data_IF_809435292947
#
_entry.id   IF_809435292947
#
_cell.length_a   1.000
_cell.length_b   1.000
_cell.length_c   1.000
_cell.angle_alpha   90.00
_cell.angle_beta   90.00
_cell.angle_gamma   90.00
#
_symmetry.space_group_name_H-M   'P 1'
#
loop_
_entity.id
_entity.type
_entity.pdbx_description
1 polymer ?
#
# COMPACT_ATOMS: atom_id res chain seq x y z
N UNK A 1 7.88 45.29 -20.83
CA UNK A 1 7.62 43.93 -21.75
C UNK A 1 6.95 42.98 -20.53
N UNK A 2 5.83 42.06 -21.47
CA UNK A 2 5.76 40.88 -20.08
C UNK A 2 6.42 39.88 -20.44
N UNK A 3 7.13 39.05 -18.95
CA UNK A 3 8.06 37.73 -19.36
C UNK A 3 7.27 36.81 -19.16
N UNK A 4 7.44 35.63 -19.99
CA UNK A 4 6.60 34.46 -19.91
C UNK A 4 8.17 33.81 -19.11
N UNK A 5 7.85 32.56 -18.55
CA UNK A 5 8.72 31.74 -18.02
C UNK A 5 8.32 30.29 -17.82
N UNK A 6 8.71 29.46 -17.98
CA UNK A 6 8.29 28.19 -18.13
C UNK A 6 9.41 27.86 -16.50
N UNK A 7 8.42 26.91 -16.08
CA UNK A 7 9.25 25.97 -14.68
C UNK A 7 8.78 24.68 -14.53
N UNK A 8 9.94 23.72 -14.51
CA UNK A 8 9.81 22.76 -14.57
C UNK A 8 10.64 22.05 -13.11
N UNK A 9 10.17 20.88 -12.46
CA UNK A 9 11.13 19.99 -11.50
C UNK A 9 11.78 18.68 -12.46
N UNK A 10 12.12 18.92 -13.66
CA UNK A 10 13.05 17.76 -14.20
C UNK A 10 14.27 17.40 -13.45
N UNK A 11 14.76 18.29 -13.13
CA UNK A 11 15.99 18.65 -12.63
C UNK A 11 16.06 18.15 -11.46
N UNK A 12 15.34 18.18 -10.38
CA UNK A 12 15.17 17.61 -9.24
C UNK A 12 14.94 16.31 -8.96
N UNK A 13 13.54 15.54 -9.71
CA UNK A 13 13.37 14.65 -10.19
C UNK A 13 14.72 13.86 -10.55
N UNK A 14 15.25 13.95 -11.80
CA UNK A 14 15.83 13.34 -12.55
C UNK A 14 17.73 13.59 -11.32
N UNK A 15 18.13 14.41 -10.44
CA UNK A 15 18.95 14.64 -9.34
C UNK A 15 18.82 13.68 -8.13
N UNK A 16 17.88 13.77 -7.90
CA UNK A 16 17.04 12.59 -7.11
C UNK A 16 16.92 11.42 -7.11
N UNK A 17 16.91 11.31 -7.70
CA UNK A 17 16.87 9.50 -9.06
C UNK A 17 17.78 9.17 -9.17
N UNK A 18 19.06 9.58 -9.75
CA UNK A 18 20.41 9.30 -10.04
C UNK A 18 21.00 9.46 -8.60
N UNK A 19 20.87 10.48 -7.41
CA UNK A 19 20.84 9.46 -6.63
C UNK A 19 20.82 8.17 -5.18
N UNK A 20 19.92 7.80 -5.64
CA UNK A 20 19.01 6.42 -5.63
C UNK A 20 19.51 5.42 -6.05
N UNK A 21 19.63 5.68 -7.79
CA UNK A 21 20.31 4.80 -8.25
C UNK A 21 21.67 4.11 -8.45
N UNK A 22 22.63 5.26 -7.84
CA UNK A 22 23.71 4.95 -7.50
C UNK A 22 24.11 4.14 -6.35
N UNK A 23 23.08 4.06 -5.27
CA UNK A 23 23.34 3.48 -3.73
C UNK A 23 23.36 2.17 -4.22
N UNK A 24 22.62 1.71 -5.46
CA UNK A 24 22.36 0.25 -6.28
C UNK A 24 23.65 -0.21 -7.06
N UNK A 25 24.54 0.91 -6.92
CA UNK A 25 25.68 0.61 -8.15
C UNK A 25 25.47 0.88 -9.28
N UNK A 26 24.02 1.67 -10.22
CA UNK A 26 23.81 2.18 -10.99
C UNK A 26 24.10 3.58 -11.69
N UNK A 27 25.08 3.71 -12.50
CA UNK A 27 25.31 4.63 -13.07
C UNK A 27 24.97 5.11 -14.17
N UNK A 28 23.91 5.32 -14.37
CA UNK A 28 23.02 5.69 -16.19
C UNK A 28 22.02 7.02 -15.85
N UNK A 29 22.34 7.85 -16.39
CA UNK A 29 21.51 9.24 -16.85
C UNK A 29 20.56 8.62 -17.37
N UNK A 30 20.32 7.77 -18.56
CA UNK A 30 19.20 7.70 -18.80
C UNK A 30 17.92 6.87 -18.18
N UNK A 31 18.92 6.06 -17.17
CA UNK A 31 18.05 5.45 -15.89
C UNK A 31 16.99 6.15 -15.34
N UNK A 32 18.08 7.15 -14.64
CA UNK A 32 17.38 8.41 -14.12
C UNK A 32 15.99 9.42 -14.87
N UNK A 33 16.60 9.77 -15.65
CA UNK A 33 15.59 10.35 -17.15
C UNK A 33 14.26 9.64 -16.91
N UNK A 34 14.40 8.00 -17.20
CA UNK A 34 13.24 7.41 -17.48
C UNK A 34 12.35 7.03 -15.71
N UNK A 35 13.38 7.06 -14.86
CA UNK A 35 12.56 6.89 -13.40
C UNK A 35 11.93 8.22 -13.33
N UNK A 36 12.42 9.45 -13.76
CA UNK A 36 11.90 10.82 -13.73
C UNK A 36 11.12 11.00 -14.70
N UNK A 37 10.61 10.30 -15.78
CA UNK A 37 9.54 10.55 -16.59
C UNK A 37 8.51 9.72 -16.14
N UNK A 38 8.23 8.45 -15.33
CA UNK A 38 7.68 7.47 -14.88
C UNK A 38 6.68 8.01 -13.74
N UNK A 39 7.91 8.78 -12.76
CA UNK A 39 7.40 9.44 -11.65
C UNK A 39 6.27 10.30 -12.09
N UNK A 40 6.85 11.31 -12.78
CA UNK A 40 5.92 12.81 -13.52
C UNK A 40 4.37 11.96 -14.17
N UNK A 41 4.67 11.16 -14.52
CA UNK A 41 3.03 10.27 -14.95
C UNK A 41 2.60 9.74 -14.39
N UNK A 42 2.66 8.65 -13.57
CA UNK A 42 2.34 7.86 -12.64
C UNK A 42 1.73 8.94 -11.40
N UNK A 43 1.88 10.09 -11.55
CA UNK A 43 1.54 10.98 -10.20
C UNK A 43 0.12 11.30 -10.06
N UNK A 44 -0.55 11.65 -11.84
CA UNK A 44 -1.98 11.40 -12.00
C UNK A 44 -2.29 10.45 -12.96
N UNK A 45 -1.98 9.19 -13.26
CA UNK A 45 -1.89 8.84 -14.69
C UNK A 45 -3.48 8.34 -14.55
N UNK A 46 -3.98 8.49 -15.78
CA UNK A 46 -5.60 7.64 -16.42
C UNK A 46 -4.93 7.22 -18.00
N UNK A 47 -6.06 6.42 -17.97
CA UNK A 47 -6.66 5.63 -19.02
C UNK A 47 -7.46 5.79 -19.23
N UNK A 48 -8.00 6.36 -20.46
CA UNK A 48 -9.58 6.66 -20.91
C UNK A 48 -10.49 7.25 -19.86
N UNK A 49 -9.87 8.46 -18.99
CA UNK A 49 -10.51 9.04 -17.85
C UNK A 49 -10.22 7.91 -16.76
N UNK A 50 -10.10 6.96 -16.64
CA UNK A 50 -10.43 6.23 -15.53
C UNK A 50 -8.57 6.43 -14.67
N UNK A 51 -8.85 6.20 -13.05
CA UNK A 51 -7.41 6.48 -12.86
C UNK A 51 -6.50 5.08 -12.92
N UNK A 52 -5.14 5.01 -13.18
CA UNK A 52 -4.80 3.86 -12.62
C UNK A 52 -3.18 4.29 -11.85
N UNK A 53 -3.12 3.54 -11.02
CA UNK A 53 -2.12 3.87 -10.64
C UNK A 53 -0.71 2.23 -10.60
N UNK A 54 0.06 1.85 -11.73
CA UNK A 54 0.09 0.56 -12.06
C UNK A 54 2.05 0.87 -11.46
N UNK A 55 2.40 -0.61 -10.55
CA UNK A 55 3.63 -0.54 -10.15
C UNK A 55 4.59 -0.86 -11.41
N UNK A 56 5.63 -0.52 -11.42
CA UNK A 56 6.93 -0.57 -12.08
C UNK A 56 8.26 -1.38 -11.67
N UNK A 57 8.49 -2.14 -12.49
CA UNK A 57 9.82 -2.64 -11.40
C UNK A 57 10.83 -2.69 -12.43
N UNK A 58 12.05 -1.85 -12.76
CA UNK A 58 13.13 -1.96 -13.63
C UNK A 58 14.05 -2.95 -12.73
N UNK A 59 14.79 -3.53 -13.90
CA UNK A 59 15.88 -4.55 -13.10
C UNK A 59 16.50 -5.02 -14.38
N UNK A 60 17.44 -5.98 -14.23
CA UNK A 60 18.59 -6.22 -14.92
C UNK A 60 18.20 -7.95 -15.68
N UNK A 61 16.98 -8.49 -15.10
CA UNK A 61 16.86 -9.37 -15.52
C UNK A 61 15.23 -9.84 -15.47
N UNK A 62 14.41 -9.94 -16.19
CA UNK A 62 12.95 -10.14 -15.71
C UNK A 62 12.87 -11.60 -15.21
N UNK A 63 13.55 -12.62 -15.98
CA UNK A 63 13.87 -13.74 -15.26
C UNK A 63 14.06 -14.00 -13.67
N UNK A 64 15.35 -13.38 -13.30
CA UNK A 64 15.28 -13.36 -12.24
C UNK A 64 14.35 -12.94 -11.24
N UNK A 65 13.89 -11.95 -11.72
CA UNK A 65 12.75 -11.09 -10.98
C UNK A 65 11.38 -11.75 -11.04
N UNK A 66 10.73 -12.72 -11.78
CA UNK A 66 9.71 -13.21 -11.69
C UNK A 66 10.36 -14.86 -10.32
N UNK A 67 11.70 -15.40 -10.97
CA UNK A 67 12.26 -16.05 -9.56
C UNK A 67 12.18 -15.89 -8.58
N UNK A 68 12.19 -14.54 -8.20
CA UNK A 68 11.79 -13.93 -6.40
C UNK A 68 10.69 -13.79 -6.29
N UNK A 69 9.64 -13.63 -7.26
CA UNK A 69 7.88 -13.74 -7.62
C UNK A 69 7.53 -14.55 -6.58
N UNK A 70 7.85 -15.75 -7.49
CA UNK A 70 7.66 -17.24 -7.11
C UNK A 70 7.27 -17.92 -8.17
N UNK A 71 6.21 -18.58 -8.15
CA UNK A 71 5.49 -19.28 -9.26
C UNK A 71 4.67 -18.09 -10.22
N UNK A 72 5.37 -17.24 -11.37
CA UNK A 72 5.37 -16.55 -11.72
C UNK A 72 5.33 -16.31 -13.41
N UNK A 73 4.14 -15.85 -13.76
CA UNK A 73 4.90 -15.69 -15.36
C UNK A 73 5.06 -14.38 -16.08
N UNK A 74 6.11 -14.32 -16.49
CA UNK A 74 5.71 -12.73 -17.81
C UNK A 74 5.49 -12.55 -19.30
N UNK A 75 4.86 -11.80 -19.82
CA UNK A 75 4.67 -11.52 -21.08
C UNK A 75 5.47 -10.45 -21.34
N UNK A 76 6.57 -10.76 -22.37
CA UNK A 76 6.90 -9.40 -23.12
C UNK A 76 5.90 -8.39 -24.41
N UNK A 77 5.79 -7.67 -24.06
CA UNK A 77 5.10 -6.59 -25.16
C UNK A 77 6.18 -6.22 -26.33
N UNK A 78 7.57 -5.19 -25.75
CA UNK A 78 8.58 -5.18 -26.74
C UNK A 78 9.61 -5.56 -26.21
N UNK A 79 10.68 -5.53 -27.04
CA UNK A 79 12.00 -6.05 -27.28
C UNK A 79 12.23 -4.48 -27.96
N UNK A 80 13.91 -4.33 -27.36
CA UNK A 80 14.79 -3.26 -27.71
C UNK A 80 14.78 -1.84 -27.61
N UNK A 81 13.61 -1.46 -27.07
CA UNK A 81 13.76 0.47 -27.56
C UNK A 81 14.46 1.03 -26.21
N UNK A 82 14.74 2.09 -26.61
CA UNK A 82 15.25 3.01 -26.70
C UNK A 82 15.43 3.42 -25.08
N UNK A 83 16.20 3.77 -24.12
CA UNK A 83 15.66 4.10 -22.64
C UNK A 83 15.02 5.14 -22.75
N UNK A 84 15.84 6.49 -22.96
CA UNK A 84 15.44 7.62 -23.50
C UNK A 84 13.49 8.19 -23.64
N UNK A 85 13.28 7.18 -24.53
CA UNK A 85 11.80 7.05 -24.96
C UNK A 85 11.05 6.36 -24.24
N UNK A 86 11.19 5.67 -23.27
CA UNK A 86 10.45 4.19 -23.23
C UNK A 86 9.51 4.57 -22.73
N UNK A 87 9.59 5.42 -21.27
CA UNK A 87 8.93 5.91 -20.30
C UNK A 87 7.27 6.36 -20.27
N UNK A 88 7.19 7.31 -21.56
CA UNK A 88 5.58 7.37 -22.09
C UNK A 88 5.04 6.08 -22.45
N UNK A 89 5.70 5.42 -23.56
CA UNK A 89 5.21 4.16 -24.23
C UNK A 89 4.81 3.16 -23.42
N UNK A 90 5.58 3.14 -22.51
CA UNK A 90 5.58 1.56 -21.49
C UNK A 90 4.32 2.15 -20.71
N UNK A 91 3.92 2.75 -19.90
CA UNK A 91 2.79 3.20 -19.50
C UNK A 91 1.81 2.63 -20.20
N UNK A 92 1.95 3.76 -21.60
CA UNK A 92 0.53 3.47 -22.38
C UNK A 92 0.46 2.28 -22.97
N UNK A 93 1.56 1.58 -23.12
CA UNK A 93 1.08 -0.49 -23.34
C UNK A 93 1.14 -0.99 -22.14
N UNK A 94 1.13 -0.87 -21.53
CA UNK A 94 1.29 -2.01 -19.76
C UNK A 94 0.68 -1.34 -19.04
N UNK A 95 0.45 -0.41 -18.61
CA UNK A 95 -0.77 0.15 -17.33
C UNK A 95 -1.74 -0.79 -17.73
N UNK A 96 -2.84 -0.52 -18.41
CA UNK A 96 -4.19 -1.45 -18.83
C UNK A 96 -3.68 -2.62 -19.21
N UNK A 97 -2.58 -3.30 -18.67
CA UNK A 97 -2.68 -4.70 -18.72
C UNK A 97 -2.89 -5.12 -16.93
N UNK A 98 -2.55 -4.22 -15.86
CA UNK A 98 -1.65 -4.14 -14.81
C UNK A 98 -2.78 -4.22 -13.68
N UNK A 99 -4.24 -5.23 -14.17
CA UNK A 99 -5.24 -5.46 -13.13
C UNK A 99 -4.74 -6.74 -12.04
N UNK A 100 -5.18 -6.60 -10.65
CA UNK A 100 -5.18 -7.31 -10.15
C UNK A 100 -3.23 -7.80 -9.23
N UNK A 101 -2.84 -8.71 -9.59
CA UNK A 101 -1.58 -9.26 -9.36
C UNK A 101 -0.16 -8.83 -10.08
N UNK A 102 -1.31 -8.33 -11.36
CA UNK A 102 0.20 -8.12 -12.93
C UNK A 102 0.74 -6.45 -12.54
N UNK A 103 2.07 -6.66 -12.97
CA UNK A 103 2.83 -5.47 -12.41
C UNK A 103 3.46 -5.22 -14.09
N UNK A 104 4.25 -4.06 -14.26
CA UNK A 104 5.09 -3.84 -14.89
C UNK A 104 6.72 -3.91 -14.55
N UNK A 105 7.16 -4.39 -16.57
CA UNK A 105 8.84 -4.59 -15.70
C UNK A 105 9.52 -4.03 -16.93
N UNK A 106 10.54 -3.58 -16.87
CA UNK A 106 11.32 -3.28 -16.97
C UNK A 106 13.10 -3.91 -17.41
N UNK A 107 13.19 -4.26 -18.53
CA UNK A 107 14.51 -5.05 -18.29
C UNK A 107 15.88 -4.40 -19.07
N UNK A 108 16.65 -3.57 -17.96
CA UNK A 108 17.36 -2.83 -18.58
C UNK A 108 18.65 -3.64 -19.45
N UNK A 109 18.96 -3.06 -20.08
CA UNK A 109 20.58 -3.74 -20.85
C UNK A 109 21.69 -3.71 -20.02
N UNK A 110 22.79 -3.97 -20.15
CA UNK A 110 23.96 -3.80 -19.23
C UNK A 110 24.49 -2.23 -19.51
N UNK A 111 24.49 -1.87 -20.94
CA UNK A 111 25.14 -0.65 -21.30
C UNK A 111 24.24 0.20 -20.84
N UNK A 112 22.75 0.35 -20.44
CA UNK A 112 21.58 1.54 -19.94
C UNK A 112 21.19 2.45 -21.18
N UNK A 113 21.20 2.07 -22.32
CA UNK A 113 20.83 2.34 -23.58
C UNK A 113 19.47 2.24 -24.04
N UNK A 114 19.08 0.78 -24.19
CA UNK A 114 18.28 0.32 -23.99
C UNK A 114 17.27 -0.63 -23.34
N UNK A 115 15.78 -1.24 -23.24
CA UNK A 115 15.14 -1.89 -22.48
C UNK A 115 14.34 -2.96 -22.98
N UNK A 116 14.27 -3.60 -22.77
CA UNK A 116 12.66 -4.93 -22.79
C UNK A 116 11.57 -4.18 -22.17
N UNK A 117 10.34 -4.49 -22.43
CA UNK A 117 9.38 -4.14 -21.43
C UNK A 117 8.27 -5.16 -21.19
N UNK A 118 7.53 -5.48 -20.29
CA UNK A 118 6.18 -6.08 -20.38
C UNK A 118 5.40 -6.24 -19.03
N UNK A 119 4.58 -7.44 -18.88
CA UNK A 119 3.92 -7.60 -17.85
C UNK A 119 4.53 -8.71 -16.68
N UNK A 120 4.64 -8.61 -16.08
CA UNK A 120 4.56 -10.16 -14.46
C UNK A 120 3.73 -10.46 -13.73
N UNK A 121 3.51 -11.53 -12.55
CA UNK A 121 2.95 -11.87 -11.90
C UNK A 121 3.73 -12.88 -11.16
N UNK A 122 3.43 -12.78 -10.24
CA UNK A 122 3.73 -13.67 -8.86
C UNK A 122 2.52 -14.47 -8.42
N UNK A 123 2.60 -14.90 -6.96
CA UNK A 123 1.61 -16.20 -6.58
C UNK A 123 0.66 -15.02 -6.83
N UNK A 124 -0.74 -15.99 -6.97
CA UNK A 124 -2.13 -15.42 -6.42
C UNK A 124 -2.31 -16.00 -4.67
N UNK A 125 -1.57 -16.42 -4.27
CA UNK A 125 -2.11 -16.99 -2.70
C UNK A 125 -1.99 -15.94 -1.85
N UNK A 126 -2.89 -15.07 -1.12
CA UNK A 126 -3.35 -14.26 -0.39
C UNK A 126 -2.78 -14.37 1.03
N UNK A 127 -2.42 -15.25 0.89
CA UNK A 127 -1.45 -15.71 2.89
C UNK A 127 -0.32 -15.78 2.46
N UNK A 128 0.57 -15.57 0.92
CA UNK A 128 1.64 -15.46 0.75
C UNK A 128 1.98 -14.54 0.68
N UNK A 129 3.86 -14.10 0.74
CA UNK A 129 4.22 -12.69 0.60
C UNK A 129 4.12 -12.16 -0.56
N UNK A 130 3.85 -10.92 -0.96
CA UNK A 130 3.52 -10.03 -2.18
C UNK A 130 4.76 -9.67 -2.60
N UNK A 131 4.53 -9.56 -4.06
CA UNK A 131 5.59 -9.43 -4.89
C UNK A 131 6.94 -8.28 -4.29
N UNK A 132 6.20 -6.95 -4.18
CA UNK A 132 7.21 -6.02 -3.30
C UNK A 132 7.64 -6.26 -2.04
N UNK A 133 7.24 -7.16 -0.91
CA UNK A 133 7.93 -7.62 -0.24
C UNK A 133 9.15 -8.79 -0.47
N UNK A 134 8.63 -9.80 -1.18
CA UNK A 134 9.59 -10.61 -1.85
C UNK A 134 11.18 -9.85 -2.55
N UNK A 135 11.09 -8.75 -3.75
CA UNK A 135 11.66 -8.20 -4.26
C UNK A 135 12.45 -7.15 -3.61
N UNK A 136 11.93 -6.86 -3.04
CA UNK A 136 12.35 -5.48 -2.37
C UNK A 136 12.81 -5.41 -0.84
N UNK A 137 12.66 -6.39 -0.09
CA UNK A 137 13.24 -6.88 1.30
C UNK A 137 13.82 -8.17 1.01
N UNK A 138 14.54 -8.54 -0.24
CA UNK A 138 15.49 -9.90 -0.07
C UNK A 138 16.87 -8.71 -1.15
N UNK A 139 17.42 -8.32 -0.46
CA UNK A 139 19.05 -7.72 -0.84
C UNK A 139 19.87 -8.68 -1.58
N UNK A 140 19.91 -8.31 -2.79
CA UNK A 140 20.91 -9.32 -3.62
C UNK A 140 22.01 -8.48 -4.56
N UNK A 141 23.14 -7.49 -4.10
CA UNK A 141 24.42 -6.79 -4.75
C UNK A 141 23.85 -7.07 -6.15
N UNK A 142 24.36 -8.45 -6.09
CA UNK A 142 24.08 -9.18 -7.79
C UNK A 142 22.85 -8.70 -8.47
N UNK A 143 21.89 -8.46 -8.00
CA UNK A 143 20.30 -8.43 -8.77
C UNK A 143 19.75 -6.67 -8.24
N UNK A 144 20.17 -5.55 -8.34
CA UNK A 144 19.88 -4.51 -7.68
C UNK A 144 18.87 -4.37 -8.81
N UNK A 145 17.20 -3.82 -8.03
CA UNK A 145 15.62 -3.82 -8.43
C UNK A 145 15.49 -1.98 -7.80
N UNK A 146 14.84 -1.63 -8.82
CA UNK A 146 13.78 -0.11 -8.73
C UNK A 146 12.29 -0.57 -8.84
N UNK A 147 11.38 0.14 -7.51
CA UNK A 147 10.19 -0.05 -7.70
C UNK A 147 9.94 0.90 -8.14
N UNK A 148 8.87 1.34 -9.10
CA UNK A 148 8.44 2.67 -8.98
C UNK A 148 6.76 2.98 -8.43
N UNK A 149 5.98 3.35 -8.11
CA UNK A 149 4.52 3.08 -7.35
C UNK A 149 4.01 4.39 -7.37
N UNK A 150 2.96 4.68 -7.70
CA UNK A 150 1.82 5.79 -7.04
C UNK A 150 1.77 5.25 -5.35
N UNK A 151 1.81 6.12 -4.39
CA UNK A 151 1.23 5.58 -2.85
C UNK A 151 -0.16 6.32 -2.47
N UNK A 152 -0.24 7.43 -3.30
CA UNK A 152 -1.33 8.50 -3.36
C UNK A 152 -1.40 9.14 -4.23
N UNK A 153 -2.85 9.90 -4.72
CA UNK A 153 -2.44 11.05 -6.08
C UNK A 153 -1.95 12.16 -5.76
N UNK A 154 -0.77 12.49 -6.68
CA UNK A 154 0.46 13.52 -6.59
C UNK A 154 1.01 13.13 -5.57
N UNK A 155 1.33 11.31 -5.57
CA UNK A 155 2.65 10.75 -4.65
C UNK A 155 3.02 10.15 -5.55
N UNK A 156 4.52 9.73 -5.66
CA UNK A 156 4.74 8.46 -6.32
C UNK A 156 6.24 8.08 -5.66
N UNK A 157 6.37 6.83 -5.00
CA UNK A 157 7.31 6.28 -4.99
C UNK A 157 8.39 5.60 -5.63
N UNK A 158 9.52 6.19 -5.27
CA UNK A 158 10.46 4.90 -5.86
C UNK A 158 11.46 4.52 -4.82
N UNK A 159 11.63 3.19 -4.79
CA UNK A 159 12.31 2.21 -3.59
C UNK A 159 13.36 1.26 -3.99
N UNK A 160 14.09 1.05 -3.71
CA UNK A 160 15.08 0.10 -4.33
C UNK A 160 15.07 -0.85 -3.43
N UNK A 161 15.29 -2.16 -3.88
CA UNK A 161 15.93 -3.10 -2.70
C UNK A 161 16.97 -3.66 -1.82
N UNK A 162 17.96 -2.11 -1.93
CA UNK A 162 18.78 -1.77 -1.33
C UNK A 162 18.10 -1.17 0.13
N UNK A 163 16.43 -0.79 0.42
CA UNK A 163 15.79 0.08 1.31
C UNK A 163 15.54 1.15 1.07
N UNK A 164 16.87 2.03 0.67
CA UNK A 164 16.33 3.49 0.25
C UNK A 164 15.02 3.16 -0.65
N UNK A 165 14.50 4.81 -0.29
CA UNK A 165 13.78 4.76 -1.31
C UNK A 165 13.14 6.66 -1.25
N UNK A 166 12.58 6.99 -1.90
CA UNK A 166 12.17 8.33 -2.34
C UNK A 166 10.77 8.39 -2.51
N UNK A 167 10.21 9.11 -1.87
CA UNK A 167 8.83 9.42 -2.12
C UNK A 167 8.84 11.16 -2.87
N UNK A 168 8.24 11.20 -3.91
CA UNK A 168 8.09 12.71 -5.02
C UNK A 168 6.89 13.11 -4.74
N UNK A 169 6.71 14.57 -4.20
CA UNK A 169 5.40 15.08 -3.82
C UNK A 169 5.00 16.00 -4.73
N UNK A 170 3.66 16.03 -5.62
CA UNK A 170 3.66 17.25 -6.59
C UNK A 170 2.13 18.21 -6.29
N UNK A 171 1.94 18.05 -4.54
CA UNK A 171 1.15 18.75 -4.09
C UNK A 171 1.97 19.86 -3.10
N UNK A 172 1.44 20.50 -2.73
CA UNK A 172 1.92 21.69 -1.25
C UNK A 172 1.91 21.37 -0.05
N UNK A 173 2.27 20.17 -0.16
CA UNK A 173 2.71 19.19 1.22
C UNK A 173 4.01 19.65 1.71
N UNK A 174 4.01 19.54 3.11
CA UNK A 174 5.74 19.78 3.43
C UNK A 174 6.56 18.58 3.39
N UNK A 175 7.74 18.81 3.37
CA UNK A 175 8.93 17.51 3.13
C UNK A 175 8.18 17.27 4.75
N UNK A 176 8.37 15.79 4.64
CA UNK A 176 8.27 14.77 6.24
C UNK A 176 9.49 14.05 5.87
N UNK A 177 10.37 14.31 7.03
CA UNK A 177 11.92 13.31 7.35
C UNK A 177 11.63 11.78 7.33
N UNK A 178 10.27 11.12 7.54
CA UNK A 178 9.95 9.88 7.50
C UNK A 178 8.31 9.71 6.88
N UNK A 179 8.24 8.79 5.92
CA UNK A 179 7.53 8.10 5.57
C UNK A 179 6.51 7.12 6.17
N UNK A 180 5.85 7.07 7.41
CA UNK A 180 5.49 6.36 8.41
C UNK A 180 4.33 5.63 7.61
N UNK A 181 3.46 5.37 6.41
CA UNK A 181 2.38 4.66 6.15
C UNK A 181 2.69 3.07 6.46
N UNK A 182 3.75 2.49 5.59
CA UNK A 182 3.52 1.57 6.23
C UNK A 182 4.16 0.66 7.28
N UNK A 183 4.60 1.61 8.66
CA UNK A 183 4.77 1.54 9.76
C UNK A 183 2.94 1.42 10.47
N UNK A 184 2.51 2.48 10.67
CA UNK A 184 0.99 2.72 11.23
C UNK A 184 0.39 1.59 10.43
N UNK A 185 0.43 0.83 9.11
CA UNK A 185 -0.18 -0.09 8.82
C UNK A 185 -0.11 -1.53 9.30
N UNK A 186 1.18 -1.69 9.44
CA UNK A 186 1.83 -2.85 10.06
C UNK A 186 1.54 -2.72 11.84
N UNK A 187 1.34 -1.23 12.46
CA UNK A 187 1.03 -1.26 14.00
C UNK A 187 -0.36 -1.51 13.94
N UNK A 188 -1.02 -1.33 12.80
CA UNK A 188 -2.83 -1.80 12.93
C UNK A 188 -2.95 -3.27 12.57
N UNK A 189 -2.29 -4.04 11.72
CA UNK A 189 -2.50 -5.07 11.59
C UNK A 189 -1.59 -6.16 12.83
N UNK A 190 -0.94 -6.10 13.39
CA UNK A 190 -0.56 -6.24 14.85
C UNK A 190 -1.62 -5.77 15.83
N UNK A 191 -2.36 -4.76 16.00
CA UNK A 191 -3.60 -4.75 16.95
C UNK A 191 -4.38 -5.65 16.42
N UNK A 192 -5.07 -5.49 15.20
CA UNK A 192 -6.08 -6.43 14.91
C UNK A 192 -6.12 -7.90 14.98
N UNK A 193 -5.06 -8.22 14.89
CA UNK A 193 -4.28 -9.91 15.11
C UNK A 193 -3.79 -10.25 16.65
N UNK A 194 -3.79 -9.00 17.66
CA UNK A 194 -2.77 -9.72 18.69
C UNK A 194 -3.56 -10.39 19.69
N UNK A 195 -4.71 -10.83 19.99
CA UNK A 195 -5.35 -11.52 20.33
C UNK A 195 -6.23 -12.85 19.54
N UNK A 196 -5.25 -12.91 18.24
CA UNK A 196 -5.85 -13.87 17.12
C UNK A 196 -5.17 -15.60 17.83
N UNK A 197 -5.47 -16.67 17.36
CA UNK A 197 -5.25 -17.66 17.91
C UNK A 197 -3.99 -18.06 17.46
N UNK A 198 -3.76 -19.86 17.39
CA UNK A 198 -2.85 -20.02 17.29
C UNK A 198 -1.75 -19.88 15.74
N UNK A 199 -1.96 -19.09 14.93
CA UNK A 199 -1.62 -18.10 13.69
C UNK A 199 -1.19 -16.90 13.66
N UNK A 200 -1.42 -16.69 14.56
CA UNK A 200 -1.55 -14.94 15.09
C UNK A 200 -0.30 -13.95 14.03
N UNK A 201 0.51 -14.74 14.06
CA UNK A 201 1.87 -14.29 13.66
C UNK A 201 1.80 -13.94 11.76
N UNK A 202 1.79 -15.09 11.58
CA UNK A 202 1.35 -14.96 10.23
C UNK A 202 -0.19 -14.76 9.73
N UNK A 203 -0.73 -14.64 10.26
CA UNK A 203 -1.98 -13.38 10.27
C UNK A 203 -1.84 -12.31 10.45
N UNK A 204 -1.12 -11.64 11.33
CA UNK A 204 -0.44 -10.48 11.61
C UNK A 204 -0.06 -9.83 9.91
N UNK A 205 1.03 -10.65 9.51
CA UNK A 205 1.47 -10.52 7.95
C UNK A 205 0.37 -10.93 7.03
N UNK A 206 -1.03 -11.25 6.80
CA UNK A 206 -1.97 -11.52 5.68
C UNK A 206 -2.68 -10.04 6.15
N UNK A 207 -3.17 -9.84 7.07
CA UNK A 207 -3.86 -8.91 7.51
C UNK A 207 -3.16 -7.11 7.21
N UNK A 208 -1.66 -6.97 7.39
CA UNK A 208 -1.23 -6.16 7.17
C UNK A 208 -1.27 -5.48 5.26
N UNK A 209 -0.85 -6.89 4.55
CA UNK A 209 -1.23 -6.95 3.38
C UNK A 209 -2.61 -6.17 2.35
N UNK A 210 -3.71 -7.23 3.14
CA UNK A 210 -5.52 -6.57 3.50
C UNK A 210 -5.00 -5.15 3.30
N UNK A 211 -4.66 -5.07 4.78
CA UNK A 211 -4.78 -3.45 4.65
C UNK A 211 -4.37 -2.34 3.68
N UNK A 212 -2.66 -2.87 3.56
CA UNK A 212 -1.78 -1.89 2.75
C UNK A 212 -2.71 -1.47 1.24
N UNK A 213 -3.23 -2.86 0.91
CA UNK A 213 -4.35 -2.78 -0.53
C UNK A 213 -5.27 -1.73 -0.34
N UNK A 214 -6.06 -2.12 0.49
CA UNK A 214 -7.49 -1.63 0.95
C UNK A 214 -6.99 -0.14 1.57
N UNK A 215 -6.22 0.06 1.78
CA UNK A 215 -6.16 1.74 2.48
C UNK A 215 -5.21 2.01 1.52
N UNK A 216 -4.03 1.65 0.31
CA UNK A 216 -3.98 2.47 -0.79
C UNK A 216 -5.03 2.98 -1.84
N UNK A 217 -5.64 2.21 -1.96
CA UNK A 217 -7.26 2.41 -3.09
C UNK A 217 -8.00 3.02 -2.72
N UNK A 218 -8.55 3.51 -1.36
CA UNK A 218 -9.69 4.18 -0.30
C UNK A 218 -8.88 5.64 -0.60
N UNK A 219 -10.52 6.97 -1.19
CA UNK A 219 -10.01 7.98 -0.98
C UNK A 219 -10.44 8.36 0.54
N UNK A 220 -9.32 7.68 1.54
CA UNK A 220 -9.53 7.92 2.79
C UNK A 220 -10.24 7.31 3.86
N UNK A 221 -9.72 6.82 5.13
CA UNK A 221 -10.55 5.99 5.88
C UNK A 221 -10.16 5.80 7.58
N UNK A 222 -10.90 4.88 8.12
CA UNK A 222 -10.81 5.45 9.66
C UNK A 222 -11.42 3.87 9.92
N UNK A 223 -10.48 2.87 11.03
CA UNK A 223 -10.05 1.98 11.47
C UNK A 223 -10.03 2.21 12.68
N UNK A 224 -11.45 1.28 13.93
CA UNK A 224 -11.28 1.34 15.18
C UNK A 224 -10.77 -0.66 15.48
N UNK A 225 -9.99 -0.51 16.37
CA UNK A 225 -9.90 -2.06 16.76
C UNK A 225 -10.32 -1.71 18.52
N UNK A 226 -11.32 -2.84 18.68
CA UNK A 226 -11.81 -3.28 19.73
C UNK A 226 -11.44 -4.24 20.51
N UNK A 227 -11.39 -4.52 21.72
CA UNK A 227 -10.82 -6.16 22.58
C UNK A 227 -11.93 -6.63 22.11
N UNK A 228 -11.56 -8.05 22.04
CA UNK A 228 -12.63 -9.16 21.39
C UNK A 228 -13.10 -9.77 23.27
N UNK A 229 -12.57 -9.41 24.25
CA UNK A 229 -12.92 -10.03 25.43
C UNK A 229 -13.21 -9.24 25.99
N UNK A 230 -14.11 -8.92 27.08
CA UNK A 230 -14.98 -7.80 28.11
C UNK A 230 -15.55 -6.42 27.17
N UNK A 231 -15.07 -6.14 25.87
CA UNK A 231 -15.61 -5.30 24.56
C UNK A 231 -16.44 -5.27 23.95
N UNK A 232 -17.30 -4.71 24.22
CA UNK A 232 -18.51 -4.29 23.07
C UNK A 232 -18.71 -3.71 22.44
N UNK A 233 -18.78 -3.09 21.53
CA UNK A 233 -19.50 -2.33 20.48
C UNK A 233 -19.37 -0.86 21.04
N UNK A 234 -18.62 -0.03 21.27
CA UNK A 234 -18.61 1.38 22.80
C UNK A 234 -20.14 1.81 21.72
N UNK A 235 -20.83 2.65 22.93
CA UNK A 235 -21.81 3.09 22.60
C UNK A 235 -21.88 4.09 21.73
N UNK A 236 -20.56 4.75 21.71
CA UNK A 236 -20.36 6.33 20.60
C UNK A 236 -20.26 5.66 19.17
N UNK A 237 -19.74 4.55 19.08
CA UNK A 237 -19.70 3.66 17.77
C UNK A 237 -20.99 2.92 17.89
N UNK A 238 -21.86 3.19 18.08
CA UNK A 238 -22.84 2.22 17.66
C UNK A 238 -23.90 2.23 16.53
N UNK A 239 -23.58 3.47 15.83
CA UNK A 239 -24.43 4.01 14.74
C UNK A 239 -23.36 3.03 13.69
N UNK A 240 -23.18 1.71 12.83
CA UNK A 240 -22.77 1.08 12.27
C UNK A 240 -23.61 0.19 11.22
N UNK A 241 -23.59 -0.34 10.47
CA UNK A 241 -24.02 -1.59 10.07
C UNK A 241 -23.27 -1.98 10.57
N UNK A 242 -24.43 -2.91 11.27
CA UNK A 242 -23.57 -4.55 11.79
C UNK A 242 -23.65 -5.76 11.78
N UNK A 243 -22.29 -6.48 11.13
CA UNK A 243 -22.69 -7.75 10.96
C UNK A 243 -22.86 -9.11 12.16
N UNK A 244 -23.83 -9.39 11.55
CA UNK A 244 -24.22 -10.79 12.45
C UNK A 244 -24.58 -12.14 11.83
N UNK A 245 -23.74 -12.68 11.98
CA UNK A 245 -22.82 -12.72 12.96
C UNK A 245 -21.38 -12.29 12.47
N UNK A 246 -20.16 -11.95 13.25
CA UNK A 246 -19.04 -10.93 12.71
C UNK A 246 -18.48 -11.45 11.75
N UNK A 247 -17.99 -11.10 10.80
CA UNK A 247 -17.62 -11.63 9.60
C UNK A 247 -16.14 -12.13 10.40
N UNK A 248 -16.06 -13.50 10.95
CA UNK A 248 -14.62 -14.27 11.24
C UNK A 248 -13.45 -14.07 9.89
N UNK A 249 -12.45 -13.11 9.95
CA UNK A 249 -11.79 -13.43 8.81
C UNK A 249 -10.46 -14.14 9.45
N UNK A 250 -10.17 -14.19 10.84
CA UNK A 250 -8.88 -15.25 11.15
C UNK A 250 -9.36 -16.61 10.93
N UNK A 251 -10.82 -16.82 11.14
CA UNK A 251 -10.64 -18.38 11.23
C UNK A 251 -11.11 -18.75 9.92
N UNK A 252 -11.04 -17.71 8.56
CA UNK A 252 -11.06 -18.23 7.21
C UNK A 252 -9.62 -18.29 7.03
N UNK A 253 -8.68 -17.62 7.60
CA UNK A 253 -7.37 -17.77 7.12
C UNK A 253 -6.85 -19.09 7.84
N UNK A 254 -6.78 -19.39 9.20
CA UNK A 254 -6.52 -20.14 9.92
C UNK A 254 -7.29 -21.46 9.16
N UNK A 255 -8.33 -21.95 8.50
CA UNK A 255 -8.86 -22.72 7.54
C UNK A 255 -8.07 -22.69 6.32
N UNK A 256 -7.77 -21.65 5.85
CA UNK A 256 -7.09 -21.80 4.63
C UNK A 256 -5.38 -22.37 5.10
N UNK A 257 -4.78 -22.14 5.95
CA UNK A 257 -3.51 -22.63 6.74
C UNK A 257 -3.70 -24.16 6.92
N UNK A 258 -4.93 -24.29 7.30
CA UNK A 258 -4.97 -26.11 7.62
C UNK A 258 -5.69 -27.05 6.86
N UNK A 259 -6.38 -26.44 5.44
CA UNK A 259 -6.54 -27.38 4.16
C UNK A 259 -5.24 -27.03 3.60
N UNK A 260 -4.02 -26.61 3.80
CA UNK A 260 -2.78 -26.93 2.64
C UNK A 260 -2.72 -26.18 1.58
N UNK A 261 -3.64 -25.10 1.52
CA UNK A 261 -3.99 -24.07 0.33
C UNK A 261 -4.43 -24.32 -0.82
N UNK A 262 -5.25 -25.49 -0.51
CA UNK A 262 -5.98 -25.87 -1.99
C UNK A 262 -6.02 -24.36 -2.67
N UNK A 263 -6.51 -24.38 -4.39
CA UNK A 263 -7.05 -23.75 -4.90
C UNK A 263 -8.40 -23.07 -4.50
N UNK A 264 -9.07 -23.81 -4.12
CA UNK A 264 -10.78 -23.61 -3.13
C UNK A 264 -10.20 -22.78 -2.18
N UNK A 265 -9.48 -23.27 -1.06
CA UNK A 265 -9.46 -22.68 0.48
C UNK A 265 -8.85 -20.90 -0.22
N UNK A 266 -7.57 -20.81 -1.34
CA UNK A 266 -7.54 -19.63 -1.70
C UNK A 266 -8.40 -19.07 -2.46
N UNK A 267 -9.24 -19.33 -3.59
CA UNK A 267 -10.03 -18.27 -3.58
C UNK A 267 -11.62 -17.95 -2.98
N UNK A 268 -11.02 -18.66 -1.60
CA UNK A 268 -11.92 -18.34 -0.82
C UNK A 268 -11.64 -16.83 0.38
N UNK A 269 -10.11 -17.08 0.54
CA UNK A 269 -9.71 -16.26 1.45
C UNK A 269 -9.02 -15.11 0.17
N UNK A 270 -9.05 -15.01 -0.39
CA UNK A 270 -9.21 -13.78 -1.73
C UNK A 270 -10.39 -12.92 -1.96
N UNK A 271 -11.80 -13.68 -1.93
CA UNK A 271 -13.28 -13.47 -1.53
C UNK A 271 -12.98 -12.82 0.06
N UNK A 272 -12.62 -13.09 1.03
CA UNK A 272 -12.75 -12.62 2.28
C UNK A 272 -12.16 -11.47 2.50
N UNK A 273 -10.75 -11.56 1.46
CA UNK A 273 -9.80 -10.35 1.45
C UNK A 273 -10.90 -8.68 0.90
N UNK A 274 -10.82 -9.20 -0.80
CA UNK A 274 -11.84 -8.40 -1.33
C UNK A 274 -13.26 -7.55 -0.62
N UNK A 275 -14.06 -8.73 0.03
CA UNK A 275 -14.61 -8.00 1.31
C UNK A 275 -14.09 -7.14 2.10
N UNK A 276 -13.06 -7.41 2.70
CA UNK A 276 -12.57 -6.54 4.17
C UNK A 276 -12.29 -4.98 3.41
N UNK A 277 -11.78 -5.11 1.63
CA UNK A 277 -11.45 -4.14 1.31
C UNK A 277 -12.39 -3.49 0.86
N UNK A 278 -13.77 -3.77 0.94
CA UNK A 278 -14.95 -3.17 0.57
C UNK A 278 -15.68 -2.67 2.06
N UNK A 279 -14.91 -3.24 3.02
CA UNK A 279 -15.40 -2.75 4.29
C UNK A 279 -14.92 -1.34 4.58
N UNK A 280 -13.32 -1.18 4.16
CA UNK A 280 -13.12 -0.02 4.63
C UNK A 280 -12.62 0.93 3.78
N UNK A 281 -13.48 0.82 2.46
CA UNK A 281 -13.29 1.81 1.35
C UNK A 281 -15.07 2.46 1.79
N UNK A 282 -15.54 2.21 2.40
CA UNK A 282 -17.06 2.18 2.39
C UNK A 282 -16.87 3.66 3.27
N UNK A 283 -17.79 4.33 3.24
CA UNK A 283 -17.83 5.62 4.29
C UNK A 283 -17.86 5.93 5.54
N UNK A 284 -17.15 6.04 6.99
CA UNK A 284 -17.73 6.17 7.89
C UNK A 284 -16.18 5.12 8.47
N UNK A 285 -16.98 4.59 9.62
CA UNK A 285 -15.60 3.12 10.00
C UNK A 285 -15.51 2.33 10.10
N UNK A 286 -14.89 1.51 9.98
CA UNK A 286 -14.73 0.02 9.98
C UNK A 286 -14.24 -0.46 11.14
N UNK A 287 -15.04 -1.51 11.91
CA UNK A 287 -14.86 -1.90 13.24
C UNK A 287 -14.56 -3.29 12.79
N UNK A 288 -13.09 -3.65 14.11
CA UNK A 288 -12.58 -4.53 13.87
C UNK A 288 -12.34 -4.87 15.43
N UNK A 289 -12.23 -5.95 15.86
CA UNK A 289 -11.79 -6.43 17.11
C UNK A 289 -10.19 -6.98 16.83
N UNK A 290 -9.34 -7.37 18.16
CA UNK A 290 -7.85 -8.06 18.47
C UNK A 290 -8.42 -9.20 18.06
N UNK A 291 -8.99 -10.14 17.93
CA UNK A 291 -8.80 -11.22 17.53
C UNK A 291 -8.97 -11.59 15.68
N UNK A 292 -9.16 -10.35 15.27
CA UNK A 292 -9.16 -10.32 13.45
C UNK A 292 -10.45 -10.72 13.00
N UNK A 293 -11.81 -10.26 13.91
CA UNK A 293 -12.98 -10.02 13.10
C UNK A 293 -13.52 -8.97 12.89
N UNK A 294 -13.96 -8.81 11.61
CA UNK A 294 -15.00 -7.41 11.45
C UNK A 294 -16.35 -7.83 12.05
N UNK A 295 -16.73 -6.45 12.98
CA UNK A 295 -17.71 -6.63 13.56
C UNK A 295 -18.94 -5.28 13.15
N UNK A 296 -18.34 -4.33 12.27
CA UNK A 296 -19.26 -3.91 11.16
C UNK A 296 -18.15 -2.53 10.55
N UNK A 297 -19.14 -1.48 9.65
CA UNK A 297 -18.54 -1.19 8.71
C UNK A 297 -19.48 0.26 9.12
N UNK A 298 -18.93 1.09 8.41
CA UNK A 298 -19.70 2.46 8.25
C UNK A 298 -20.54 3.43 9.59
N UNK A 299 -19.60 3.17 10.72
CA UNK A 299 -19.52 3.72 11.64
C UNK A 299 -19.99 5.45 11.85
N UNK A 300 -20.42 6.08 12.49
CA UNK A 300 -20.15 7.20 12.76
C UNK A 300 -20.23 7.27 14.32
N UNK A 301 -19.20 8.30 14.58
CA UNK A 301 -18.91 8.86 16.14
C UNK A 301 -20.54 10.06 16.09
N UNK A 302 -20.98 9.99 17.56
CA UNK A 302 -21.65 10.98 17.84
C UNK A 302 -20.99 12.02 18.50
N UNK A 303 -20.82 13.27 17.91
CA UNK A 303 -19.75 13.92 18.50
C UNK A 303 -20.48 14.93 19.63
N UNK A 304 -20.31 15.01 20.63
CA UNK A 304 -20.51 16.17 21.61
C UNK A 304 -20.35 17.17 21.15
N UNK A 305 -21.00 18.45 20.71
CA UNK A 305 -20.24 19.61 20.50
C UNK A 305 -19.93 20.43 21.79
N UNK A 306 -18.73 19.67 22.55
CA UNK A 306 -18.37 20.53 23.81
C UNK A 306 -16.81 20.64 23.56
N UNK A 307 -16.26 20.21 22.81
CA UNK A 307 -14.78 20.01 22.84
C UNK A 307 -13.86 21.22 21.97
N UNK A 308 -12.57 21.80 22.43
CA UNK A 308 -11.75 23.02 21.30
C UNK A 308 -11.78 22.24 19.99
N UNK A 309 -12.12 23.24 19.13
CA UNK A 309 -12.11 23.44 17.70
C UNK A 309 -11.00 22.27 17.10
N UNK A 310 -11.00 21.16 17.03
CA UNK A 310 -10.64 20.45 16.57
C UNK A 310 -10.56 20.76 14.59
N UNK A 311 -8.90 21.67 14.21
CA UNK A 311 -9.26 21.73 12.97
C UNK A 311 -9.18 20.78 11.68
N UNK A 312 -10.01 20.77 11.26
CA UNK A 312 -10.09 19.62 10.47
C UNK A 312 -11.70 19.07 9.15
N UNK A 313 -10.78 18.22 8.49
CA UNK A 313 -12.39 17.40 7.76
C UNK A 313 -13.51 16.71 8.36
N UNK A 314 -14.49 16.70 8.40
CA UNK A 314 -15.40 15.24 9.25
C UNK A 314 -14.18 14.26 9.72
N UNK A 315 -13.39 13.37 8.85
CA UNK A 315 -12.96 12.49 9.59
C UNK A 315 -11.88 12.33 10.46
N UNK A 316 -11.20 13.81 10.45
CA UNK A 316 -10.05 14.31 10.83
C UNK A 316 -10.61 14.66 12.16
N UNK A 317 -11.96 15.16 12.76
CA UNK A 317 -12.78 15.14 14.22
C UNK A 317 -13.10 14.03 14.80
N UNK A 318 -13.44 12.84 14.08
CA UNK A 318 -13.90 11.70 13.92
C UNK A 318 -12.81 10.72 14.64
N UNK A 319 -11.33 11.09 13.55
CA UNK A 319 -10.36 10.27 14.58
C UNK A 319 -9.77 10.81 15.80
N UNK A 320 -10.23 12.50 16.19
CA UNK A 320 -9.80 12.99 17.09
C UNK A 320 -10.67 12.70 18.37
N UNK A 321 -11.57 12.33 18.19
CA UNK A 321 -12.64 11.47 19.27
C UNK A 321 -12.36 9.73 19.79
N UNK A 322 -12.25 9.34 18.54
CA UNK A 322 -11.26 7.75 18.69
C UNK A 322 -9.91 7.97 19.32
N UNK A 323 -9.51 8.99 19.29
CA UNK A 323 -7.91 8.85 20.03
C UNK A 323 -8.62 9.08 21.50
N UNK A 324 -9.30 9.71 21.86
CA UNK A 324 -10.15 9.69 23.17
C UNK A 324 -10.64 8.63 23.78
N UNK A 325 -10.91 7.88 22.70
CA UNK A 325 -11.77 6.17 23.26
C UNK A 325 -10.37 4.81 23.38
N UNK A 326 -9.43 5.39 22.67
CA UNK A 326 -8.04 4.45 22.85
C UNK A 326 -7.75 4.20 24.11
N UNK A 327 -7.63 3.06 24.44
CA UNK A 327 -7.43 2.76 26.29
C UNK A 327 -8.63 2.58 26.82
N UNK A 328 -9.28 2.99 26.60
CA UNK A 328 -11.16 3.29 27.55
C UNK A 328 -11.93 1.74 26.68
N UNK A 329 -11.82 2.20 25.53
CA UNK A 329 -13.37 1.19 24.77
C UNK A 329 -12.56 0.71 23.39
N UNK A 330 -11.33 1.36 22.94
CA UNK A 330 -10.66 1.04 21.93
C UNK A 330 -9.27 0.20 22.00
N UNK A 331 -8.90 -0.53 21.53
CA UNK A 331 -7.49 -0.67 21.63
C UNK A 331 -6.60 0.12 20.84
N UNK A 332 -7.10 0.20 19.66
CA UNK A 332 -6.21 1.24 18.83
C UNK A 332 -6.99 1.91 17.84
N UNK A 333 -6.51 2.60 17.07
CA UNK A 333 -7.65 3.50 15.99
C UNK A 333 -6.20 3.96 14.98
N UNK A 334 -6.87 4.08 13.62
CA UNK A 334 -6.14 4.42 12.76
C UNK A 334 -7.27 5.39 11.69
N UNK A 335 -6.13 6.28 10.98
CA UNK A 335 -6.65 6.93 9.98
C UNK A 335 -5.50 7.42 8.73
N UNK A 336 -6.75 7.62 7.46
CA UNK A 336 -5.84 7.42 6.50
C UNK A 336 -6.55 8.86 5.80
N UNK A 337 -6.47 10.13 5.52
CA UNK A 337 -6.68 11.06 4.65
C UNK A 337 -6.71 10.93 3.10
N UNK A 338 -7.92 11.57 2.65
CA UNK A 338 -7.54 11.61 1.09
C UNK A 338 -6.21 12.16 0.33
N UNK A 339 -5.60 13.01 0.66
CA UNK A 339 -3.42 13.45 0.55
C UNK A 339 -3.21 12.44 1.10
N UNK A 340 -3.50 10.99 1.43
CA UNK A 340 -2.35 9.95 1.82
C UNK A 340 -1.79 9.87 3.16
N UNK A 341 -2.04 11.19 4.15
CA UNK A 341 -1.62 11.36 5.38
C UNK A 341 -2.08 10.56 6.34
N UNK A 342 -0.91 9.22 7.20
CA UNK A 342 -1.47 8.51 7.88
C UNK A 342 -1.62 8.90 9.21
N UNK A 343 -2.36 8.46 10.62
CA UNK A 343 -1.85 8.46 11.69
C UNK A 343 -2.23 7.20 12.67
N UNK A 344 -2.21 6.73 13.39
CA UNK A 344 -2.20 5.50 14.39
C UNK A 344 -1.68 5.97 15.98
N UNK A 345 -2.79 5.19 16.50
CA UNK A 345 -2.69 5.44 18.19
C UNK A 345 -2.83 3.76 18.51
N UNK A 346 -2.30 3.13 19.69
CA UNK A 346 -2.98 2.35 20.04
C UNK A 346 -2.59 2.09 21.57
N UNK A 347 -3.62 1.65 22.77
CA UNK A 347 -3.52 1.79 24.16
C UNK A 347 -2.13 1.39 24.02
N UNK A 348 -1.56 1.77 25.58
CA UNK A 348 -0.14 1.55 26.35
C UNK A 348 -0.37 -0.08 26.79
N UNK A 349 0.34 -1.18 26.38
CA UNK A 349 -0.07 -2.29 27.37
C UNK A 349 0.63 -2.01 28.62
N UNK A 350 -0.24 -2.21 29.48
CA UNK A 350 0.21 -2.63 30.90
C UNK A 350 1.19 -3.83 31.29
N UNK A 351 2.47 -3.44 30.97
CA UNK A 351 3.24 -4.53 31.42
C UNK A 351 2.94 -4.85 32.53
N UNK A 352 1.95 -6.04 33.04
CA UNK A 352 1.88 -6.63 34.36
C UNK A 352 2.86 -7.16 34.62
N UNK A 353 3.30 -6.67 36.04
CA UNK A 353 4.65 -7.09 36.79
C UNK A 353 4.38 -8.30 37.51
#
# INVERSE_FOLDING_TARGET
>A
MATEKSISFRSNLESNSLDLIRKVGWNCARTSELIAGMVSQLAAYTEEGVPMSPSVFICSSVSHLVQLAGVGEHIPLSADVPLELAGAKILKDAAPLCFGQWRIFVERSTDGQRCNYGVFCGTSDPSSLTIDEVVLDAYDESFPVIRISQSATNKVEVRSNAGDGIEFRFNNDRDTEEIKVHQHVRQLAEAISSKSGRHSDLFAGYIDRVLSIAIKDCHGTLIAVVPSVGGGLPEEISDLVRLEPPFYLYDRFQRHVDEGKTASSVSRLQAASELVSGFIDSDGITVFNDAGYVLGYRAFIKSDNTGAPVTGGARSRAFGSMKAMVGKSLSAAFFRSQDGRTDFLQAEVEQAK
#
